data_IF_738427551965
#
_entry.id   IF_738427551965
#
_cell.length_a   1.000
_cell.length_b   1.000
_cell.length_c   1.000
_cell.angle_alpha   90.00
_cell.angle_beta   90.00
_cell.angle_gamma   90.00
#
_symmetry.space_group_name_H-M   'P 1'
#
loop_
_entity.id
_entity.type
_entity.pdbx_description
1 polymer ?
#
# COMPACT_ATOMS: atom_id res chain seq x y z
N UNK A 1 19.73 17.25 20.32
CA UNK A 1 19.89 17.23 18.66
C UNK A 1 19.46 15.81 18.52
N UNK A 2 18.19 14.93 19.02
CA UNK A 2 17.53 13.91 18.83
C UNK A 2 16.50 14.14 17.15
N UNK A 3 16.07 14.86 17.09
CA UNK A 3 14.98 14.98 16.23
C UNK A 3 16.16 14.67 14.90
N UNK A 4 17.23 14.83 14.56
CA UNK A 4 17.51 14.79 13.17
C UNK A 4 17.86 13.51 12.72
N UNK A 5 17.99 12.55 13.73
CA UNK A 5 18.58 11.37 13.77
C UNK A 5 17.09 10.35 13.54
N UNK A 6 15.90 10.73 13.93
CA UNK A 6 14.51 9.88 13.67
C UNK A 6 14.38 10.62 12.80
N UNK A 7 14.22 11.51 12.04
CA UNK A 7 13.84 12.14 10.70
C UNK A 7 14.70 11.27 9.57
N UNK A 8 15.97 11.27 9.92
CA UNK A 8 16.79 10.58 8.87
C UNK A 8 16.70 9.05 8.90
N UNK A 9 16.49 8.00 9.79
CA UNK A 9 15.88 7.45 10.27
C UNK A 9 14.09 6.57 9.08
N UNK A 10 13.52 7.68 9.22
CA UNK A 10 12.23 7.58 8.94
C UNK A 10 12.59 7.74 6.95
N UNK A 11 13.08 8.91 6.44
CA UNK A 11 13.76 9.07 5.33
C UNK A 11 14.67 7.69 4.98
N UNK A 12 15.15 7.09 5.40
CA UNK A 12 16.00 5.92 5.06
C UNK A 12 15.22 4.45 4.84
N UNK A 13 13.81 4.43 5.70
CA UNK A 13 12.80 3.46 5.63
C UNK A 13 11.85 3.78 4.30
N UNK A 14 11.33 5.34 4.19
CA UNK A 14 10.82 5.81 2.73
C UNK A 14 11.76 4.92 2.02
N UNK A 15 13.14 5.38 1.43
CA UNK A 15 13.62 4.69 0.53
C UNK A 15 13.62 3.28 0.19
N UNK A 16 14.02 2.54 1.53
CA UNK A 16 13.85 1.35 1.82
C UNK A 16 12.75 0.06 1.30
N UNK A 17 11.34 1.16 1.30
CA UNK A 17 10.14 0.55 0.97
C UNK A 17 9.88 1.80 -0.58
N UNK A 18 10.54 1.92 -1.16
CA UNK A 18 10.18 2.98 -2.84
C UNK A 18 9.89 1.59 -3.47
N UNK A 19 10.60 0.28 -3.83
CA UNK A 19 10.81 -0.88 -4.72
C UNK A 19 9.13 -1.30 -3.99
N UNK A 20 8.42 -1.96 -3.18
CA UNK A 20 7.51 -2.47 -2.91
C UNK A 20 6.43 -1.76 -2.76
N UNK A 21 6.74 -0.48 -2.59
CA UNK A 21 5.49 0.75 -2.93
C UNK A 21 5.15 1.04 -4.37
N UNK A 22 6.16 0.53 -5.14
CA UNK A 22 5.82 0.97 -6.90
C UNK A 22 5.76 -0.41 -7.09
N UNK A 23 5.71 -1.16 -6.64
CA UNK A 23 5.02 -2.59 -6.69
C UNK A 23 3.39 -2.79 -6.03
N UNK A 24 3.20 -1.88 -5.20
CA UNK A 24 1.89 -1.90 -4.63
C UNK A 24 0.92 -1.13 -5.66
N UNK A 25 2.16 0.35 -6.12
CA UNK A 25 0.57 0.78 -7.23
C UNK A 25 0.52 -0.18 -8.26
N UNK A 26 1.29 -0.82 -8.85
CA UNK A 26 1.40 -1.26 -10.09
C UNK A 26 0.51 -2.45 -9.80
N UNK A 27 -0.11 -2.86 -8.84
CA UNK A 27 -1.00 -3.89 -8.16
C UNK A 27 -2.07 -3.63 -8.00
N UNK A 28 -2.69 -2.46 -7.49
CA UNK A 28 -3.25 -1.34 -7.00
C UNK A 28 -4.57 -0.99 -8.33
N UNK A 29 -3.45 -0.70 -9.42
CA UNK A 29 -3.79 -0.37 -11.03
C UNK A 29 -4.54 -1.86 -11.61
N UNK A 30 -3.50 -2.77 -11.20
CA UNK A 30 -4.37 -4.09 -12.07
C UNK A 30 -5.58 -4.48 -11.77
N UNK A 31 -5.76 -4.46 -9.70
CA UNK A 31 -6.91 -4.31 -9.26
C UNK A 31 -8.26 -3.64 -9.27
N UNK A 32 -7.75 -2.52 -10.01
CA UNK A 32 -8.63 -1.44 -10.66
C UNK A 32 -9.49 -1.43 -12.15
N UNK A 33 -8.42 -2.48 -13.02
CA UNK A 33 -8.81 -2.82 -14.19
C UNK A 33 -9.90 -3.75 -14.30
N UNK A 34 -10.27 -4.75 -12.86
CA UNK A 34 -11.14 -5.87 -12.85
C UNK A 34 -12.41 -5.28 -13.01
N UNK A 35 -13.47 -5.47 -13.83
CA UNK A 35 -14.88 -4.77 -13.47
C UNK A 35 -15.58 -5.79 -12.49
N UNK A 36 -15.46 -5.10 -11.44
CA UNK A 36 -16.10 -5.35 -10.09
C UNK A 36 -16.83 -4.58 -9.17
N UNK A 37 -17.54 -4.84 -8.38
CA UNK A 37 -18.32 -3.99 -7.38
C UNK A 37 -17.23 -2.69 -6.07
N UNK A 38 -15.73 -3.71 -6.52
CA UNK A 38 -14.70 -3.06 -5.88
C UNK A 38 -13.97 -2.50 -6.63
N UNK A 39 -13.78 -1.97 -7.90
CA UNK A 39 -13.07 -1.88 -8.87
C UNK A 39 -12.97 -0.11 -8.57
N UNK A 40 -13.85 0.48 -7.94
CA UNK A 40 -13.33 2.10 -7.81
C UNK A 40 -13.09 2.35 -6.25
N UNK A 41 -13.14 1.10 -5.39
CA UNK A 41 -12.08 1.13 -4.30
C UNK A 41 -10.50 1.36 -4.48
N UNK A 42 -10.30 0.47 -5.10
CA UNK A 42 -8.67 0.41 -5.89
C UNK A 42 -8.55 1.76 -7.03
N UNK A 43 -9.48 2.54 -7.43
CA UNK A 43 -8.73 3.40 -7.97
C UNK A 43 -8.97 4.82 -6.86
N UNK A 44 -9.41 4.72 -5.95
CA UNK A 44 -9.52 5.79 -4.64
C UNK A 44 -7.94 5.56 -3.87
N UNK A 45 -7.50 4.26 -3.74
CA UNK A 45 -6.26 3.61 -3.49
C UNK A 45 -5.09 3.83 -4.67
N UNK A 46 -4.93 5.73 -4.87
CA UNK A 46 -4.28 5.95 -5.55
C UNK A 46 -2.50 6.50 -5.26
N UNK A 47 -2.30 5.57 -4.66
CA UNK A 47 -0.96 5.95 -3.61
C UNK A 47 0.06 6.80 -4.70
N UNK A 48 0.66 7.40 -3.99
CA UNK A 48 2.30 7.89 -4.84
C UNK A 48 2.31 8.47 -6.19
N UNK A 49 1.44 7.83 -6.83
CA UNK A 49 1.83 8.66 -8.33
C UNK A 49 1.24 9.59 -8.85
N UNK A 50 0.22 9.76 -8.41
CA UNK A 50 -1.37 10.97 -8.61
C UNK A 50 -0.55 11.77 -7.36
N UNK A 51 -0.24 11.11 -5.94
CA UNK A 51 0.34 11.86 -5.21
C UNK A 51 1.47 12.68 -5.00
N UNK A 52 2.53 12.05 -5.86
CA UNK A 52 3.76 12.43 -5.77
C UNK A 52 4.26 13.85 -5.41
N UNK A 53 2.96 14.62 -6.15
CA UNK A 53 3.09 15.99 -5.74
C UNK A 53 2.25 16.51 -4.34
N UNK A 54 1.66 16.03 -3.55
CA UNK A 54 1.00 16.17 -3.06
C UNK A 54 1.82 15.88 -0.97
N UNK A 55 2.68 14.51 -1.65
CA UNK A 55 3.49 14.03 -0.72
C UNK A 55 4.86 14.70 -0.76
N UNK A 56 5.19 15.55 -1.75
CA UNK A 56 6.79 16.21 -2.04
C UNK A 56 6.48 17.71 -0.96
N UNK A 57 5.30 17.47 -0.63
CA UNK A 57 4.95 19.18 0.07
C UNK A 57 4.94 18.56 1.82
N UNK A 58 4.97 17.47 2.06
CA UNK A 58 4.55 16.81 3.39
C UNK A 58 5.83 16.44 4.10
N UNK A 59 5.93 16.36 4.61
CA UNK A 59 6.92 15.95 5.86
C UNK A 59 6.91 14.40 5.88
N UNK A 60 8.05 14.02 6.00
CA UNK A 60 8.32 12.06 5.73
C UNK A 60 7.65 11.81 7.41
N UNK A 61 7.20 12.04 8.05
CA UNK A 61 6.25 11.49 9.09
C UNK A 61 4.81 11.45 8.08
N UNK A 62 4.10 12.10 7.82
CA UNK A 62 2.84 12.15 7.28
C UNK A 62 2.97 11.70 6.33
N UNK A 63 3.98 11.63 5.49
CA UNK A 63 3.97 10.42 3.86
C UNK A 63 3.64 8.89 4.66
N UNK A 64 4.60 8.75 5.97
CA UNK A 64 4.69 7.39 6.08
C UNK A 64 3.00 7.17 6.94
N UNK A 65 2.28 7.93 7.65
CA UNK A 65 1.16 8.22 8.23
C UNK A 65 0.43 7.69 6.86
N UNK A 66 0.04 8.33 5.71
CA UNK A 66 -0.30 8.33 4.96
C UNK A 66 -0.28 6.40 3.65
N UNK A 67 0.62 6.42 4.04
CA UNK A 67 1.41 4.50 4.13
C UNK A 67 0.36 3.86 4.26
N UNK A 68 0.48 3.97 5.79
CA UNK A 68 -0.31 3.10 6.59
C UNK A 68 -1.95 2.80 6.42
N UNK A 69 -1.98 4.28 6.58
CA UNK A 69 -3.33 4.46 6.18
C UNK A 69 -4.65 3.44 4.74
N UNK A 70 -3.37 3.79 3.62
CA UNK A 70 -3.95 3.26 2.62
C UNK A 70 -3.24 1.52 2.28
N UNK A 71 -2.19 1.21 3.05
CA UNK A 71 -1.92 -0.21 3.56
C UNK A 71 -3.32 -0.59 4.38
N UNK A 72 -4.07 0.05 5.06
CA UNK A 72 -5.34 -0.58 5.88
C UNK A 72 -6.43 -0.89 5.16
N UNK A 73 -6.74 0.45 4.37
CA UNK A 73 -7.81 0.52 3.50
C UNK A 73 -7.68 -0.95 2.07
N UNK A 74 -6.34 -0.94 1.72
CA UNK A 74 -6.03 -1.61 1.08
C UNK A 74 -6.40 -3.10 1.71
N UNK A 75 -6.25 -3.25 2.45
CA UNK A 75 -6.54 -4.74 4.02
C UNK A 75 -7.48 -5.07 3.90
N UNK A 76 -8.07 -3.74 4.42
CA UNK A 76 -9.70 -4.35 4.53
C UNK A 76 -10.31 -4.84 3.41
N UNK A 77 -9.75 -4.22 2.24
CA UNK A 77 -10.75 -4.59 0.50
C UNK A 77 -10.40 -5.86 0.41
N UNK A 78 -9.05 -6.13 0.27
CA UNK A 78 -8.36 -7.62 0.17
C UNK A 78 -9.15 -8.79 0.98
N UNK A 79 -9.36 -8.64 2.18
CA UNK A 79 -10.40 -9.04 3.24
C UNK A 79 -11.76 -9.45 2.70
N UNK A 80 -12.29 -7.80 2.14
CA UNK A 80 -13.88 -8.48 1.64
C UNK A 80 -13.95 -8.94 0.30
N UNK A 81 -13.17 -8.78 -0.53
CA UNK A 81 -12.85 -9.89 -1.78
C UNK A 81 -12.84 -10.93 -1.41
N UNK A 82 -11.94 -11.57 -0.47
CA UNK A 82 -11.48 -12.34 -0.25
C UNK A 82 -13.02 -13.48 0.42
N UNK A 83 -13.87 -12.70 0.78
CA UNK A 83 -15.19 -13.49 1.28
C UNK A 83 -16.28 -13.29 0.85
N UNK A 84 -15.96 -12.82 -0.52
CA UNK A 84 -17.40 -12.64 -1.63
C UNK A 84 -17.23 -13.50 -2.48
N UNK A 85 -17.69 -14.73 -2.32
CA UNK A 85 -17.61 -15.77 -3.19
C UNK A 85 -18.26 -15.88 -4.82
N UNK A 86 -19.11 -14.57 -4.95
CA UNK A 86 -19.17 -14.41 -6.34
C UNK A 86 -18.07 -13.49 -7.18
N UNK A 87 -17.63 -12.47 -6.49
CA UNK A 87 -16.15 -11.91 -7.20
C UNK A 87 -14.48 -12.51 -7.01
N UNK A 88 -14.64 -13.45 -5.71
CA UNK A 88 -13.23 -14.01 -5.51
C UNK A 88 -12.54 -14.26 -7.13
N UNK A 89 -13.72 -15.34 -7.54
CA UNK A 89 -13.43 -15.55 -8.82
C UNK A 89 -12.67 -14.34 -9.59
N UNK A 90 -13.08 -13.77 -9.74
CA UNK A 90 -12.80 -12.74 -11.00
C UNK A 90 -11.08 -12.09 -10.49
N UNK A 91 -10.99 -11.79 -8.97
CA UNK A 91 -9.49 -12.03 -8.84
C UNK A 91 -8.69 -13.19 -8.24
N UNK A 92 -8.94 -14.64 -8.39
CA UNK A 92 -8.56 -15.38 -8.36
C UNK A 92 -8.03 -15.79 -8.97
N UNK A 93 -8.79 -15.63 -9.96
CA UNK A 93 -8.06 -16.37 -11.83
C UNK A 93 -6.98 -15.83 -12.36
N UNK A 94 -6.34 -14.26 -11.80
CA UNK A 94 -5.06 -14.47 -11.84
C UNK A 94 -4.30 -13.82 -11.00
N UNK A 95 -4.32 -15.02 -9.52
CA UNK A 95 -3.51 -14.91 -8.55
C UNK A 95 -3.45 -13.58 -7.86
N UNK A 96 -4.18 -12.50 -8.34
CA UNK A 96 -3.80 -11.32 -7.78
C UNK A 96 -4.14 -11.19 -6.50
N UNK A 97 -5.14 -11.80 -5.98
CA UNK A 97 -5.05 -11.95 -4.34
C UNK A 97 -4.08 -12.24 -3.26
N UNK A 98 -3.25 -12.91 -3.98
CA UNK A 98 -2.05 -14.12 -3.07
C UNK A 98 -1.35 -12.51 -3.02
N UNK A 99 -0.72 -12.34 -4.41
CA UNK A 99 0.03 -11.30 -4.61
C UNK A 99 0.04 -10.13 -3.86
N UNK A 100 -1.29 -9.79 -3.86
CA UNK A 100 -1.81 -8.67 -2.92
C UNK A 100 -1.25 -8.68 -1.45
N UNK A 101 -1.83 -10.15 -0.95
CA UNK A 101 -1.43 -10.24 0.81
C UNK A 101 0.46 -10.27 0.93
N UNK A 102 0.78 -11.05 -0.28
CA UNK A 102 2.28 -11.11 0.35
C UNK A 102 2.71 -9.52 -0.24
N UNK A 103 2.29 -8.93 -1.06
CA UNK A 103 2.85 -7.74 -0.86
C UNK A 103 2.53 -6.39 0.36
N UNK A 104 1.20 -6.49 0.82
CA UNK A 104 0.79 -6.13 2.09
C UNK A 104 1.81 -6.33 3.02
N UNK A 105 2.01 -7.46 3.41
CA UNK A 105 2.76 -8.72 4.70
C UNK A 105 4.20 -8.06 4.52
N UNK A 106 4.60 -8.01 3.27
CA UNK A 106 6.41 -7.77 3.32
C UNK A 106 6.23 -6.22 3.36
N UNK A 107 5.23 -5.15 3.25
CA UNK A 107 5.23 -3.46 3.31
C UNK A 107 5.61 -3.62 4.64
N UNK A 108 3.84 -4.04 5.43
CA UNK A 108 4.18 -4.45 6.90
C UNK A 108 5.33 -4.74 7.65
N UNK A 109 5.81 -6.14 7.03
CA UNK A 109 6.97 -6.39 8.31
C UNK A 109 8.07 -5.33 7.93
N UNK A 110 8.54 -4.38 6.68
CA UNK A 110 8.84 -3.27 7.01
C UNK A 110 8.63 -2.28 7.71
N UNK A 111 7.56 -1.87 7.80
CA UNK A 111 7.17 -1.01 8.65
C UNK A 111 7.59 -1.49 10.24
N UNK A 112 6.79 -2.15 10.44
CA UNK A 112 7.09 -2.93 12.30
C UNK A 112 8.45 -2.83 12.46
N UNK A 113 9.52 -3.34 11.40
CA UNK A 113 11.14 -3.69 11.88
C UNK A 113 11.21 -2.12 12.18
N UNK A 114 11.00 -1.47 12.00
CA UNK A 114 11.30 0.19 12.04
C UNK A 114 10.60 0.77 12.88
N UNK A 115 9.51 0.90 13.36
CA UNK A 115 8.91 0.95 14.89
C UNK A 115 9.34 0.11 15.87
N UNK A 116 10.24 -1.22 15.69
CA UNK A 116 10.43 -1.48 17.25
C UNK A 116 12.00 -1.51 17.42
N UNK A 117 12.68 -0.67 16.58
CA UNK A 117 14.31 -0.15 16.83
C UNK A 117 13.99 1.88 17.59
#
# INVERSE_FOLDING_TARGET
MENNNALSELEHLLQQLEPELKNFNLLVESMSTIVSAYKNNFNYINMIDKRKRYLANQNVEERIKLIISELNEFSDLIEKISRDEEIIELYAKDEILNKCRDLRNSILIKLNRANTM
#
